data_IF_456520927220
#
_entry.id   IF_456520927220
#
_cell.length_a   1.000
_cell.length_b   1.000
_cell.length_c   1.000
_cell.angle_alpha   90.00
_cell.angle_beta   90.00
_cell.angle_gamma   90.00
#
_symmetry.space_group_name_H-M   'P 1'
#
loop_
_entity.id
_entity.type
_entity.pdbx_description
1 polymer ?
#
# COMPACT_ATOMS: atom_id res chain seq x y z
N UNK A 1 1.28 13.74 1.70
CA UNK A 1 0.27 12.76 2.69
C UNK A 1 0.31 11.62 2.35
N UNK A 2 0.63 10.60 2.94
CA UNK A 2 0.48 9.22 2.59
C UNK A 2 -1.25 8.56 2.48
N UNK A 3 -2.06 9.32 1.42
CA UNK A 3 -3.72 9.40 1.57
C UNK A 3 -3.85 7.86 1.00
N UNK A 4 -2.86 7.16 0.11
CA UNK A 4 -3.51 5.86 -0.21
C UNK A 4 -2.92 4.86 0.92
N UNK A 5 -1.49 4.72 1.22
CA UNK A 5 -1.25 4.15 2.38
C UNK A 5 -2.39 3.93 3.81
N UNK A 6 -2.93 5.21 3.82
CA UNK A 6 -3.91 5.34 5.07
C UNK A 6 -5.00 4.58 4.80
N UNK A 7 -5.68 4.54 3.28
CA UNK A 7 -6.68 4.05 3.08
C UNK A 7 -6.88 2.76 2.80
N UNK A 8 -5.60 2.04 2.18
CA UNK A 8 -5.09 0.50 2.15
C UNK A 8 -5.29 -0.31 3.99
N UNK A 9 -4.79 1.08 4.87
CA UNK A 9 -5.25 0.02 6.12
C UNK A 9 -6.63 0.24 6.64
N UNK A 10 -7.09 1.01 6.28
CA UNK A 10 -8.87 0.55 6.55
C UNK A 10 -8.80 -0.23 5.71
N UNK A 11 -8.92 -0.64 4.39
CA UNK A 11 -9.43 -1.74 3.68
C UNK A 11 -9.02 -2.96 4.44
N UNK A 12 -7.81 -3.06 4.73
CA UNK A 12 -7.38 -4.30 5.57
C UNK A 12 -7.87 -4.50 6.87
N UNK A 13 -8.17 -3.40 7.68
CA UNK A 13 -9.26 -3.73 8.95
C UNK A 13 -10.69 -4.10 7.98
N UNK A 14 -11.07 -4.17 7.50
CA UNK A 14 -12.45 -3.84 6.43
C UNK A 14 -12.36 -5.59 6.12
N UNK A 15 -11.58 -5.86 5.27
CA UNK A 15 -10.95 -7.53 4.94
C UNK A 15 -11.18 -8.21 6.44
N UNK A 16 -10.32 -7.83 7.22
CA UNK A 16 -10.16 -8.64 7.82
C UNK A 16 -11.70 -8.90 8.91
N UNK A 17 -12.15 -7.69 9.14
CA UNK A 17 -13.66 -8.09 9.54
C UNK A 17 -14.42 -8.87 8.99
N UNK A 18 -14.50 -9.00 7.39
CA UNK A 18 -15.00 -9.65 6.50
C UNK A 18 -14.51 -10.99 6.49
N UNK A 19 -13.77 -11.35 6.79
CA UNK A 19 -13.17 -12.67 6.69
C UNK A 19 -12.93 -12.91 5.17
N UNK A 20 -12.23 -11.27 4.77
CA UNK A 20 -12.11 -11.71 3.01
C UNK A 20 -10.61 -12.07 2.92
N UNK A 21 -10.42 -13.14 2.70
CA UNK A 21 -9.07 -13.49 2.79
C UNK A 21 -8.45 -13.09 1.28
N UNK A 22 -9.18 -13.15 0.10
CA UNK A 22 -8.90 -12.50 -1.12
C UNK A 22 -8.30 -11.23 -0.86
N UNK A 23 -9.02 -10.22 -0.61
CA UNK A 23 -9.06 -8.87 -0.34
C UNK A 23 -8.03 -8.81 0.74
N UNK A 24 -8.01 -9.44 1.69
CA UNK A 24 -6.28 -9.03 2.56
C UNK A 24 -5.55 -9.60 2.61
N UNK A 25 -5.14 -10.26 1.48
CA UNK A 25 -3.50 -10.72 0.75
C UNK A 25 -3.21 -9.25 -0.19
N UNK A 26 -4.23 -9.20 -1.40
CA UNK A 26 -4.17 -8.08 -1.79
C UNK A 26 -3.53 -6.76 -1.27
N UNK A 27 -4.24 -6.39 -0.32
CA UNK A 27 -4.21 -4.99 0.26
C UNK A 27 -2.92 -5.24 1.27
N UNK A 28 -2.46 -6.14 1.64
CA UNK A 28 -1.03 -6.70 2.05
C UNK A 28 0.24 -6.53 1.11
N UNK A 29 0.03 -7.15 -0.02
CA UNK A 29 0.44 -7.07 -1.29
C UNK A 29 0.96 -5.33 -1.40
N UNK A 30 -0.34 -4.60 -1.52
CA UNK A 30 -0.04 -3.28 -1.89
C UNK A 30 1.04 -2.33 -0.67
N UNK A 31 0.32 -2.71 0.72
CA UNK A 31 0.96 -1.91 1.59
C UNK A 31 2.41 -2.33 1.70
N UNK A 32 2.96 -3.43 1.18
CA UNK A 32 4.57 -4.06 1.09
C UNK A 32 4.95 -2.95 -0.30
N UNK A 33 4.89 -3.49 -0.92
CA UNK A 33 5.20 -2.58 -2.29
C UNK A 33 5.05 -0.97 -1.46
N UNK A 34 4.39 -0.09 -1.30
CA UNK A 34 4.58 1.45 -0.78
C UNK A 34 5.67 1.08 0.21
N UNK A 35 6.13 0.46 1.36
CA UNK A 35 6.73 0.36 2.30
C UNK A 35 8.29 -0.39 1.88
N UNK A 36 8.27 -0.79 1.02
CA UNK A 36 9.25 -1.31 0.07
C UNK A 36 9.88 -0.43 -0.72
N UNK A 37 9.08 0.97 -1.38
CA UNK A 37 9.42 1.97 -2.09
C UNK A 37 10.10 3.08 -1.20
N UNK A 38 9.07 3.39 0.01
CA UNK A 38 10.06 4.11 1.16
C UNK A 38 11.17 4.12 1.94
N UNK A 39 11.60 2.96 1.11
CA UNK A 39 12.85 2.78 1.87
C UNK A 39 14.53 2.45 0.54
N UNK A 40 13.71 2.23 -0.68
CA UNK A 40 14.32 2.21 -1.67
C UNK A 40 15.51 3.12 -1.50
N UNK A 41 14.81 4.42 -1.58
CA UNK A 41 16.31 5.58 -1.66
C UNK A 41 17.33 5.23 -0.80
N UNK A 42 18.05 6.31 -0.58
CA UNK A 42 19.24 6.43 0.36
C UNK A 42 18.78 7.04 1.69
N UNK A 43 17.62 6.85 2.16
CA UNK A 43 17.16 7.38 3.21
C UNK A 43 15.82 7.00 3.25
N UNK A 44 15.00 6.66 4.67
CA UNK A 44 13.81 6.47 4.52
C UNK A 44 12.39 7.59 4.25
N UNK A 45 12.02 7.99 3.33
CA UNK A 45 11.10 8.74 3.51
C UNK A 45 9.56 8.60 3.24
N UNK A 46 8.45 9.72 3.41
CA UNK A 46 6.76 9.00 3.03
C UNK A 46 7.00 9.49 1.64
N UNK A 47 6.13 8.85 1.08
CA UNK A 47 5.24 8.87 -0.33
C UNK A 47 4.65 10.01 -0.67
N UNK A 48 4.77 11.02 -1.54
CA UNK A 48 3.63 12.22 -2.04
C UNK A 48 2.20 10.55 -2.35
N UNK A 49 1.19 11.32 -2.58
CA UNK A 49 0.01 10.44 -3.46
C UNK A 49 0.37 9.79 -4.43
N UNK A 50 0.99 10.57 -5.34
CA UNK A 50 1.59 10.64 -6.74
C UNK A 50 2.26 9.42 -6.99
N UNK A 51 3.37 9.40 -6.12
CA UNK A 51 3.96 8.02 -6.08
C UNK A 51 3.36 7.33 -5.47
N UNK A 52 3.07 6.77 -4.65
CA UNK A 52 1.95 6.41 -4.43
C UNK A 52 1.44 5.54 -5.15
N UNK A 53 0.82 6.28 -6.23
CA UNK A 53 -0.01 5.36 -7.14
C UNK A 53 0.95 5.20 -8.14
N UNK A 54 2.20 5.42 -8.52
CA UNK A 54 3.60 4.81 -9.58
C UNK A 54 3.41 3.72 -9.25
N UNK A 55 3.78 3.59 -7.74
CA UNK A 55 4.31 2.32 -7.23
C UNK A 55 3.33 1.28 -7.15
N UNK A 56 1.62 1.49 -7.02
CA UNK A 56 0.85 -0.02 -7.45
C UNK A 56 0.79 0.15 -8.95
N UNK A 57 0.54 1.13 -9.82
CA UNK A 57 1.04 0.70 -11.18
C UNK A 57 1.79 -0.21 -11.75
N UNK A 58 2.93 -0.14 -11.18
CA UNK A 58 3.92 -1.04 -11.61
C UNK A 58 3.71 -2.18 -10.72
N UNK A 59 3.13 -2.37 -9.44
CA UNK A 59 2.92 -4.10 -9.63
C UNK A 59 1.59 -4.40 -10.15
N UNK A 60 0.77 -4.25 -10.72
CA UNK A 60 -0.25 -4.33 -11.92
C UNK A 60 0.06 -4.41 -13.29
N UNK A 61 1.34 -3.90 -13.53
CA UNK A 61 1.45 -3.72 -15.11
C UNK A 61 2.11 -5.21 -15.65
#
# INVERSE_FOLDING_TARGET
MAAIKDRLKQELVAALKAHDEARKSTVRMALAAIANEEVAGKSARELSEAEEQAVLAREVS
#
